data_IF_432524717090
#
_entry.id   IF_432524717090
#
_cell.length_a   1.000
_cell.length_b   1.000
_cell.length_c   1.000
_cell.angle_alpha   90.00
_cell.angle_beta   90.00
_cell.angle_gamma   90.00
#
_symmetry.space_group_name_H-M   'P 1'
#
loop_
_entity.id
_entity.type
_entity.pdbx_description
1 polymer ?
#
# COMPACT_ATOMS: atom_id res chain seq x y z
N UNK A 1 -25.12 38.62 -7.87
CA UNK A 1 -23.40 38.38 -7.88
C UNK A 1 -23.23 37.40 -6.75
N UNK A 2 -23.32 37.60 -5.78
CA UNK A 2 -22.60 37.45 -4.28
C UNK A 2 -23.16 35.78 -4.76
N UNK A 3 -24.21 35.49 -4.67
CA UNK A 3 -25.00 34.04 -4.73
C UNK A 3 -24.17 33.18 -6.14
N UNK A 4 -24.35 33.84 -7.18
CA UNK A 4 -23.10 33.22 -7.93
C UNK A 4 -21.97 32.75 -7.82
N UNK A 5 -21.24 33.90 -7.23
CA UNK A 5 -19.71 33.42 -6.66
C UNK A 5 -19.56 32.71 -5.33
N UNK A 6 -20.54 32.56 -4.86
CA UNK A 6 -20.64 31.44 -3.75
C UNK A 6 -20.84 30.00 -4.26
N UNK A 7 -21.23 29.63 -5.15
CA UNK A 7 -22.07 28.95 -6.21
C UNK A 7 -20.67 28.39 -6.99
N UNK A 8 -19.75 28.91 -7.60
CA UNK A 8 -18.45 28.65 -8.26
C UNK A 8 -17.38 27.86 -7.08
N UNK A 9 -17.44 29.20 -6.21
CA UNK A 9 -16.71 28.53 -5.12
C UNK A 9 -17.05 26.83 -4.39
N UNK A 10 -17.87 26.83 -4.45
CA UNK A 10 -18.31 25.62 -3.56
C UNK A 10 -17.85 24.50 -4.97
N UNK A 11 -18.46 24.62 -6.10
CA UNK A 11 -17.99 23.60 -6.97
C UNK A 11 -16.76 23.13 -7.09
N UNK A 12 -15.80 24.63 -6.98
CA UNK A 12 -14.76 24.50 -7.24
C UNK A 12 -14.06 23.60 -6.03
N UNK A 13 -14.28 23.64 -4.92
CA UNK A 13 -13.61 23.18 -3.68
C UNK A 13 -14.48 21.36 -3.71
N UNK A 14 -15.15 21.35 -4.24
CA UNK A 14 -15.83 19.96 -4.18
C UNK A 14 -15.67 19.17 -5.49
N UNK A 15 -15.12 19.68 -6.12
CA UNK A 15 -14.24 19.02 -7.47
C UNK A 15 -12.48 18.75 -6.68
N UNK A 16 -11.82 19.71 -6.03
CA UNK A 16 -11.02 19.66 -5.51
C UNK A 16 -10.75 18.52 -4.39
N UNK A 17 -11.81 18.13 -3.56
CA UNK A 17 -11.55 17.41 -2.65
C UNK A 17 -11.71 15.85 -3.70
N UNK A 18 -12.94 15.85 -4.45
CA UNK A 18 -13.16 14.68 -5.07
C UNK A 18 -12.18 14.00 -5.79
N UNK A 19 -11.33 15.03 -6.27
CA UNK A 19 -9.71 14.46 -7.19
C UNK A 19 -9.04 14.07 -6.17
N UNK A 20 -8.84 14.63 -4.94
CA UNK A 20 -8.07 14.40 -3.94
C UNK A 20 -8.26 12.71 -3.55
N UNK A 21 -9.74 12.65 -2.77
CA UNK A 21 -10.12 11.43 -2.66
C UNK A 21 -10.03 10.30 -3.71
N UNK A 22 -10.41 10.52 -5.20
CA UNK A 22 -10.23 9.50 -6.19
C UNK A 22 -9.14 9.12 -6.38
N UNK A 23 -7.54 10.40 -5.94
CA UNK A 23 -6.13 10.08 -5.92
C UNK A 23 -5.84 8.77 -5.05
N UNK A 24 -6.30 9.29 -4.00
CA UNK A 24 -5.98 8.36 -2.31
C UNK A 24 -6.69 6.84 -2.90
N UNK A 25 -7.94 7.14 -3.31
CA UNK A 25 -8.43 5.74 -3.21
C UNK A 25 -7.71 4.51 -4.37
N UNK A 26 -7.16 5.25 -5.82
CA UNK A 26 -6.96 4.92 -6.53
C UNK A 26 -5.15 4.16 -6.40
N UNK A 27 -4.44 5.05 -5.63
CA UNK A 27 -3.30 4.92 -4.68
C UNK A 27 -3.28 3.76 -3.77
N UNK A 28 -4.34 3.96 -3.21
CA UNK A 28 -4.19 2.41 -2.22
C UNK A 28 -4.74 1.12 -2.82
N UNK A 29 -5.70 1.00 -4.22
CA UNK A 29 -5.25 -0.28 -4.88
C UNK A 29 -3.97 -0.68 -5.26
N UNK A 30 -3.39 0.50 -6.17
CA UNK A 30 -1.92 0.01 -6.22
C UNK A 30 -1.05 -0.80 -5.21
N UNK A 31 -1.10 0.40 -4.17
CA UNK A 31 -0.34 -0.33 -3.03
C UNK A 31 -0.85 -1.63 -2.35
N UNK A 32 -2.05 -1.89 -2.63
CA UNK A 32 -2.39 -3.56 -2.11
C UNK A 32 -2.29 -4.36 -3.26
N UNK A 33 -2.24 -3.97 -5.10
CA UNK A 33 -1.86 -4.63 -5.70
C UNK A 33 -0.62 -5.08 -5.73
N UNK A 34 0.42 -4.29 -5.15
CA UNK A 34 1.92 -4.41 -5.27
C UNK A 34 2.57 -5.24 -3.81
N UNK A 35 1.48 -5.21 -2.57
CA UNK A 35 1.84 -6.08 -1.35
C UNK A 35 1.29 -7.02 -1.80
N UNK A 36 0.41 -7.37 -2.26
CA UNK A 36 -0.24 -8.73 -2.53
C UNK A 36 0.82 -9.68 -3.59
N UNK A 37 1.64 -8.93 -4.94
CA UNK A 37 2.20 -9.70 -5.42
C UNK A 37 3.66 -9.81 -5.00
N UNK A 38 3.81 -8.83 -3.97
CA UNK A 38 5.65 -8.93 -3.27
C UNK A 38 5.36 -10.19 -2.27
N UNK A 39 3.85 -10.19 -1.08
CA UNK A 39 4.14 -11.63 -0.57
C UNK A 39 4.36 -12.73 -1.27
N UNK A 40 3.48 -13.06 -2.50
CA UNK A 40 3.62 -13.74 -2.83
C UNK A 40 4.96 -14.34 -3.51
N UNK A 41 5.47 -13.64 -3.73
CA UNK A 41 6.89 -13.85 -5.14
C UNK A 41 8.06 -14.07 -3.54
N UNK A 42 7.77 -13.34 -2.16
CA UNK A 42 8.55 -13.17 -1.54
C UNK A 42 8.60 -14.43 0.12
N UNK A 43 7.47 -15.64 -0.27
CA UNK A 43 7.41 -16.71 0.05
C UNK A 43 8.49 -17.56 -0.49
N UNK A 44 9.44 -18.13 0.97
CA UNK A 44 10.32 -18.98 0.84
C UNK A 44 9.71 -20.11 0.16
N UNK A 45 10.02 -20.66 -0.93
CA UNK A 45 9.59 -22.32 -1.45
C UNK A 45 10.48 -23.40 -0.94
N UNK A 46 11.28 -23.18 -0.27
CA UNK A 46 11.91 -24.12 0.53
C UNK A 46 11.03 -24.74 1.33
N UNK A 47 10.20 -24.14 1.85
CA UNK A 47 9.11 -23.96 3.50
C UNK A 47 8.24 -24.98 2.57
N UNK A 48 7.88 -25.27 1.61
CA UNK A 48 6.37 -26.16 0.94
C UNK A 48 6.51 -27.42 1.20
N UNK A 49 6.95 -27.89 2.33
CA UNK A 49 7.19 -28.90 2.85
C UNK A 49 5.84 -29.12 4.14
N UNK A 50 5.57 -27.53 4.59
CA UNK A 50 4.84 -27.58 6.42
C UNK A 50 3.85 -26.61 5.54
N UNK A 51 2.30 -26.72 5.15
CA UNK A 51 1.58 -26.43 4.44
C UNK A 51 1.31 -25.28 5.14
N UNK A 52 1.79 -24.54 6.68
CA UNK A 52 1.06 -23.54 7.20
C UNK A 52 2.21 -22.45 7.70
N UNK A 53 3.17 -22.89 7.00
CA UNK A 53 4.26 -21.91 7.53
C UNK A 53 5.78 -21.21 6.88
N UNK A 54 5.05 -20.51 5.58
CA UNK A 54 5.83 -19.63 4.96
C UNK A 54 6.49 -18.36 5.68
N UNK A 55 7.57 -18.44 5.99
CA UNK A 55 8.78 -17.23 6.78
C UNK A 55 8.51 -16.55 5.14
N UNK A 56 8.10 -15.30 5.10
CA UNK A 56 8.43 -13.77 4.31
C UNK A 56 9.54 -13.22 4.66
N UNK A 57 10.65 -13.36 3.54
CA UNK A 57 11.88 -12.44 3.61
C UNK A 57 11.54 -11.46 3.69
N UNK A 58 11.80 -10.14 4.65
CA UNK A 58 11.36 -8.98 4.55
C UNK A 58 12.06 -8.43 3.56
N UNK A 59 13.73 -8.43 3.15
CA UNK A 59 14.49 -7.77 2.23
C UNK A 59 13.74 -8.03 0.83
N UNK A 60 13.58 -9.20 0.52
CA UNK A 60 12.70 -9.58 -0.94
C UNK A 60 11.31 -8.92 -0.71
N UNK A 61 10.54 -8.98 0.15
CA UNK A 61 8.91 -8.43 0.03
C UNK A 61 9.15 -6.83 0.03
N UNK A 62 10.24 -6.21 0.78
CA UNK A 62 10.46 -5.05 0.29
C UNK A 62 10.62 -4.48 -1.35
N UNK A 63 11.94 -5.04 -1.95
CA UNK A 63 12.12 -5.10 -3.03
C UNK A 63 11.21 -5.25 -3.93
N UNK A 64 10.47 -6.81 -4.36
CA UNK A 64 9.29 -6.85 -5.01
C UNK A 64 8.24 -6.42 -5.06
N UNK A 65 8.23 -5.24 -3.67
CA UNK A 65 7.05 -4.23 -3.44
C UNK A 65 7.22 -3.24 -4.34
N UNK A 66 8.63 -2.31 -4.26
CA UNK A 66 8.91 -1.27 -4.92
C UNK A 66 9.00 -1.44 -6.81
N UNK A 67 9.32 -2.43 -6.76
CA UNK A 67 9.15 -2.75 -7.88
C UNK A 67 8.12 -2.49 -8.80
N UNK A 68 7.06 -3.34 -8.37
CA UNK A 68 5.85 -3.29 -8.12
C UNK A 68 5.31 -2.07 -8.45
N UNK A 69 5.32 -1.32 -7.13
CA UNK A 69 4.84 -0.03 -7.28
C UNK A 69 5.26 0.77 -8.61
N UNK A 70 6.64 0.78 -8.45
CA UNK A 70 7.32 1.70 -10.05
C UNK A 70 6.59 1.26 -11.27
N UNK A 71 5.94 -0.20 -11.35
CA UNK A 71 5.97 -0.01 -12.77
C UNK A 71 4.34 -0.07 -13.04
N UNK A 72 3.71 0.52 -11.48
CA UNK A 72 2.06 0.51 -11.91
C UNK A 72 2.13 2.19 -12.32
N UNK A 73 1.10 2.84 -12.53
CA UNK A 73 0.62 3.68 -13.81
C UNK A 73 0.30 4.97 -12.74
N UNK A 74 0.73 5.11 -11.87
CA UNK A 74 0.60 6.50 -10.62
C UNK A 74 1.56 7.05 -10.62
N UNK A 75 1.26 8.51 -11.04
CA UNK A 75 1.38 9.63 -10.94
C UNK A 75 1.83 10.14 -9.85
N UNK A 76 2.64 9.95 -9.15
CA UNK A 76 3.32 10.00 -7.11
C UNK A 76 4.85 9.92 -7.31
N UNK A 77 5.25 10.92 -7.32
CA UNK A 77 6.57 11.32 -7.18
C UNK A 77 7.10 10.46 -5.50
N UNK A 78 7.56 9.49 -5.30
CA UNK A 78 7.92 8.82 -4.30
C UNK A 78 9.27 9.70 -3.50
N UNK A 79 8.90 9.76 -2.17
CA UNK A 79 10.27 10.88 -1.36
C UNK A 79 10.47 9.18 -0.55
N UNK A 80 9.95 8.48 -0.04
CA UNK A 80 10.25 7.36 1.01
C UNK A 80 8.93 6.29 1.09
N UNK A 81 10.06 4.78 1.54
CA UNK A 81 8.94 3.80 1.59
C UNK A 81 9.15 3.41 3.41
N UNK A 82 8.02 3.21 4.14
CA UNK A 82 8.06 2.42 5.32
C UNK A 82 7.31 1.47 5.26
N UNK A 83 8.05 0.31 6.38
CA UNK A 83 7.42 -1.06 5.98
C UNK A 83 7.29 -0.88 8.12
N UNK A 84 6.10 -1.59 8.28
CA UNK A 84 6.26 -2.31 9.86
C UNK A 84 5.57 -3.27 9.59
N UNK A 85 6.46 -4.74 10.37
CA UNK A 85 5.92 -6.08 10.49
C UNK A 85 5.56 -6.38 11.68
N UNK A 86 4.25 -7.02 11.70
CA UNK A 86 3.73 -7.36 12.84
C UNK A 86 3.57 -8.77 12.54
N UNK A 87 4.33 -9.11 13.64
CA UNK A 87 4.75 -10.81 14.21
C UNK A 87 3.89 -11.61 15.15
N UNK A 88 4.16 -13.28 15.39
CA UNK A 88 3.03 -13.43 15.94
C UNK A 88 4.05 -14.09 16.86
N UNK A 89 4.10 -14.52 18.24
CA UNK A 89 4.80 -14.94 19.21
C UNK A 89 6.12 -16.05 18.60
N UNK A 90 5.52 -16.96 17.78
CA UNK A 90 6.35 -17.47 17.16
C UNK A 90 7.04 -17.09 16.07
N UNK A 91 7.46 -16.28 15.49
CA UNK A 91 8.05 -15.24 14.65
C UNK A 91 7.55 -15.36 13.60
N UNK A 92 6.09 -15.61 13.07
CA UNK A 92 5.50 -15.33 11.69
C UNK A 92 4.87 -14.28 11.44
N UNK A 93 5.08 -13.71 10.46
CA UNK A 93 4.26 -12.38 9.74
C UNK A 93 2.69 -12.69 10.01
N UNK A 94 2.17 -11.87 10.63
CA UNK A 94 1.13 -11.68 10.93
C UNK A 94 0.03 -10.62 10.13
N UNK A 95 0.79 -9.60 9.54
CA UNK A 95 0.30 -8.45 8.79
C UNK A 95 1.96 -7.46 9.09
N UNK A 96 2.03 -6.68 7.61
CA UNK A 96 2.85 -5.65 6.97
C UNK A 96 1.78 -4.36 6.51
N UNK A 97 2.32 -3.19 7.35
CA UNK A 97 1.84 -1.91 7.33
C UNK A 97 2.56 -1.33 6.17
N UNK A 98 2.05 -0.44 5.19
CA UNK A 98 3.05 -0.22 4.42
C UNK A 98 2.97 1.26 4.02
N UNK A 99 3.80 2.16 3.99
CA UNK A 99 3.56 3.52 3.88
C UNK A 99 4.10 3.96 2.80
N UNK A 100 3.87 5.22 2.11
CA UNK A 100 4.51 5.94 0.68
C UNK A 100 3.93 7.23 1.31
N UNK A 101 5.37 8.06 1.51
CA UNK A 101 5.49 9.48 1.45
C UNK A 101 5.77 10.21 -0.13
N UNK A 102 4.69 10.81 -0.62
CA UNK A 102 5.50 11.32 -1.87
C UNK A 102 6.19 13.39 -0.96
N UNK A 103 6.34 13.63 -2.19
CA UNK A 103 7.09 14.69 -2.74
C UNK A 103 6.62 16.38 -1.52
N UNK A 104 5.47 15.75 -1.59
CA UNK A 104 4.24 16.84 -0.73
C UNK A 104 3.96 16.10 0.99
N UNK A 105 4.83 15.66 1.29
CA UNK A 105 4.83 14.94 2.17
C UNK A 105 3.47 14.20 2.99
N UNK A 106 2.53 14.33 1.44
CA UNK A 106 0.90 13.57 1.83
C UNK A 106 1.69 11.82 2.06
N UNK A 107 1.04 11.10 3.06
CA UNK A 107 1.22 9.76 3.15
C UNK A 107 -0.04 8.79 2.76
N UNK A 108 0.34 7.70 2.27
CA UNK A 108 -0.19 6.61 1.70
C UNK A 108 -0.17 5.82 2.24
N UNK A 109 -1.43 5.30 2.94
CA UNK A 109 -0.84 3.54 3.36
C UNK A 109 -2.24 2.58 3.33
N UNK A 110 -1.48 1.44 3.75
CA UNK A 110 -2.33 0.30 3.39
C UNK A 110 -1.77 -0.40 4.31
N UNK A 111 -2.46 -1.22 5.43
CA UNK A 111 -2.32 -2.64 6.12
C UNK A 111 -2.75 -3.64 5.40
N UNK A 112 -1.61 -4.67 5.09
CA UNK A 112 -1.87 -6.13 4.93
C UNK A 112 -1.87 -7.20 5.77
N UNK A 113 -2.89 -7.48 6.10
CA UNK A 113 -3.16 -8.96 6.80
C UNK A 113 -3.03 -10.11 6.16
N UNK A 114 -2.01 -10.92 6.68
CA UNK A 114 -1.55 -12.59 6.20
C UNK A 114 -2.40 -13.41 6.44
N UNK A 115 -3.23 -13.84 5.48
CA UNK A 115 -4.07 -15.39 5.95
C UNK A 115 -3.15 -16.36 6.05
N UNK A 116 -2.30 -16.14 5.91
CA UNK A 116 -0.95 -17.51 6.54
C UNK A 116 -1.17 -18.44 7.67
N UNK A 117 -1.59 -17.58 8.57
CA UNK A 117 -1.85 -17.66 10.29
C UNK A 117 -3.04 -18.35 10.53
N UNK A 118 -3.58 -18.43 9.78
CA UNK A 118 -5.44 -18.95 9.90
C UNK A 118 -5.62 -20.39 9.46
N UNK A 119 -4.43 -21.34 9.01
CA UNK A 119 -4.12 -22.97 8.60
C UNK A 119 -4.12 -23.75 9.66
#
# INVERSE_FOLDING_TARGET
>A
MILFLIGIIAIVTVSIYSMQSYRYNDLTNVLNEAANIALTKSLDNSTRAIEDKAAIVEPVFEEKFKNQFEKSNVKVNVKSYSFEYLKTSDGYLKAVKIKVTDDEDTVYQTTFVTDIVNG
#
